data_IF_898488811885
#
_entry.id   IF_898488811885
#
_cell.length_a   1.000
_cell.length_b   1.000
_cell.length_c   1.000
_cell.angle_alpha   90.00
_cell.angle_beta   90.00
_cell.angle_gamma   90.00
#
_symmetry.space_group_name_H-M   'P 1'
#
loop_
_entity.id
_entity.type
_entity.pdbx_description
1 polymer ?
#
# COMPACT_ATOMS: atom_id res chain seq x y z
N UNK A 1 18.68 -0.51 -7.32
CA UNK A 1 16.86 -1.12 -7.83
C UNK A 1 16.74 0.19 -8.13
N UNK A 2 16.62 0.47 -9.52
CA UNK A 2 15.71 1.55 -9.91
C UNK A 2 14.82 1.77 -9.71
N UNK A 3 14.56 3.40 -9.29
CA UNK A 3 12.87 4.01 -8.72
C UNK A 3 11.87 3.75 -9.16
N UNK A 4 11.79 3.60 -10.41
CA UNK A 4 10.46 3.25 -11.50
C UNK A 4 10.25 1.91 -11.05
N UNK A 5 11.10 0.83 -10.77
CA UNK A 5 10.89 -0.54 -10.04
C UNK A 5 10.01 -0.41 -9.10
N UNK A 6 10.40 0.90 -8.12
CA UNK A 6 9.05 0.17 -7.17
C UNK A 6 7.52 0.41 -7.49
N UNK A 7 7.03 1.24 -8.56
CA UNK A 7 6.48 1.74 -9.03
C UNK A 7 5.31 0.51 -9.42
N UNK A 8 6.64 -0.19 -9.64
CA UNK A 8 5.84 -1.66 -10.37
C UNK A 8 5.34 -2.74 -9.62
N UNK A 9 5.92 -3.22 -8.56
CA UNK A 9 5.78 -3.94 -7.92
C UNK A 9 4.53 -4.02 -6.61
N UNK A 10 4.18 -2.73 -6.43
CA UNK A 10 2.84 -2.49 -5.68
C UNK A 10 1.25 -2.27 -6.63
N UNK A 11 2.03 -2.48 -7.77
CA UNK A 11 0.76 -2.18 -8.79
C UNK A 11 0.29 -3.41 -9.17
N UNK A 12 0.78 -4.35 -8.83
CA UNK A 12 0.57 -6.41 -9.19
C UNK A 12 0.23 -6.82 -8.38
N UNK A 13 -0.24 -6.44 -7.21
CA UNK A 13 0.02 -7.11 -5.93
C UNK A 13 -1.32 -6.78 -5.51
N UNK A 14 -2.32 -8.20 -6.01
CA UNK A 14 -3.73 -8.32 -5.90
C UNK A 14 -4.54 -7.73 -4.63
N UNK A 15 -5.19 -6.19 -4.86
CA UNK A 15 -5.79 -5.68 -3.30
C UNK A 15 -6.67 -7.58 -3.09
N UNK A 16 -6.23 -7.88 -2.15
CA UNK A 16 -6.80 -8.84 -1.38
C UNK A 16 -7.88 -8.01 -0.26
N UNK A 17 -9.00 -8.17 -0.88
CA UNK A 17 -10.26 -7.77 0.12
C UNK A 17 -9.68 -8.32 1.59
N UNK A 18 -10.48 -7.66 2.47
CA UNK A 18 -9.73 -7.59 4.05
C UNK A 18 -10.68 -9.39 3.83
N UNK A 19 -9.52 -10.34 4.43
CA UNK A 19 -9.56 -11.90 4.71
C UNK A 19 -10.09 -11.77 5.56
N UNK A 20 -11.62 -12.11 5.96
CA UNK A 20 -12.13 -12.49 6.46
C UNK A 20 -11.92 -14.22 7.11
N UNK A 21 -11.49 -14.21 8.34
CA UNK A 21 -10.95 -14.98 9.04
C UNK A 21 -11.71 -15.90 9.68
N UNK A 22 -12.54 -16.77 9.00
CA UNK A 22 -13.98 -17.56 9.48
C UNK A 22 -13.34 -18.75 10.56
N UNK A 23 -13.35 -18.26 11.79
CA UNK A 23 -12.84 -19.37 12.77
C UNK A 23 -13.79 -19.96 13.66
N UNK A 24 -13.99 -21.60 13.16
CA UNK A 24 -15.09 -22.37 13.43
C UNK A 24 -15.02 -22.20 14.96
N UNK A 25 -16.57 -22.49 15.51
CA UNK A 25 -16.65 -22.78 16.83
C UNK A 25 -15.64 -23.71 17.71
N UNK A 26 -15.13 -22.95 18.82
CA UNK A 26 -14.56 -23.56 19.61
C UNK A 26 -14.91 -24.05 20.69
N UNK A 27 -15.70 -25.98 20.13
CA UNK A 27 -16.14 -26.52 21.95
C UNK A 27 -15.40 -26.23 23.23
N UNK A 28 -16.09 -26.40 24.15
CA UNK A 28 -15.04 -25.33 25.48
C UNK A 28 -14.64 -27.19 25.93
N UNK A 29 -13.46 -27.24 25.84
CA UNK A 29 -12.62 -28.29 26.64
C UNK A 29 -12.72 -28.07 28.38
N UNK A 30 -13.31 -29.68 28.49
CA UNK A 30 -13.23 -29.39 30.15
C UNK A 30 -11.77 -29.27 30.65
N UNK A 31 -11.38 -28.57 31.85
CA UNK A 31 -10.44 -28.22 32.38
C UNK A 31 -9.93 -29.31 33.21
N UNK A 32 -9.67 -29.86 33.24
CA UNK A 32 -9.14 -30.85 34.47
C UNK A 32 -8.15 -30.50 35.51
N UNK A 33 -8.49 -30.63 36.86
CA UNK A 33 -7.58 -29.95 37.80
C UNK A 33 -6.75 -31.39 38.13
N UNK A 34 -5.60 -30.77 37.92
CA UNK A 34 -4.52 -31.30 39.17
C UNK A 34 -3.58 -30.35 39.92
N UNK A 35 -3.53 -30.72 41.11
CA UNK A 35 -2.51 -30.40 41.86
C UNK A 35 -1.01 -31.36 41.94
N UNK A 36 -0.03 -30.60 42.66
CA UNK A 36 1.18 -30.36 43.38
C UNK A 36 2.11 -29.84 43.67
N UNK A 37 2.79 -29.38 44.41
CA UNK A 37 4.14 -28.44 44.21
C UNK A 37 5.21 -28.86 44.36
N UNK A 38 6.32 -28.69 44.03
CA UNK A 38 8.45 -29.05 44.01
C UNK A 38 8.19 -28.13 44.21
N UNK A 39 9.30 -28.54 45.67
CA UNK A 39 10.12 -27.28 46.29
C UNK A 39 11.22 -26.65 45.68
N UNK A 40 11.78 -25.75 46.27
CA UNK A 40 13.08 -24.57 45.81
C UNK A 40 14.08 -25.65 46.14
N UNK A 41 15.23 -25.44 45.58
CA UNK A 41 16.98 -25.46 45.89
C UNK A 41 17.12 -24.40 46.45
N UNK A 42 17.67 -24.65 47.91
CA UNK A 42 18.96 -23.81 48.43
C UNK A 42 19.82 -23.40 48.10
N UNK A 43 20.42 -22.09 48.34
CA UNK A 43 22.05 -21.27 47.67
C UNK A 43 22.85 -21.99 47.76
N UNK A 44 23.92 -21.95 47.03
CA UNK A 44 25.21 -22.42 46.55
C UNK A 44 26.71 -21.61 46.76
N UNK A 45 27.01 -21.13 47.74
CA UNK A 45 28.20 -20.15 48.54
C UNK A 45 29.29 -20.70 46.96
N UNK A 46 29.70 -19.18 46.21
CA UNK A 46 31.26 -19.29 45.55
C UNK A 46 31.98 -18.45 45.35
N UNK A 47 32.61 -18.28 46.01
CA UNK A 47 34.21 -17.58 46.03
C UNK A 47 34.32 -16.58 45.33
N UNK A 48 34.60 -15.71 45.68
CA UNK A 48 35.21 -13.76 44.89
C UNK A 48 36.69 -14.37 44.73
N UNK A 49 37.02 -14.24 43.57
CA UNK A 49 38.41 -13.90 43.21
C UNK A 49 38.60 -12.54 41.95
N UNK A 50 39.33 -11.82 43.19
CA UNK A 50 39.76 -10.31 42.41
C UNK A 50 40.85 -10.47 41.80
N UNK A 51 40.39 -10.47 40.36
CA UNK A 51 41.53 -9.61 39.28
C UNK A 51 41.99 -7.94 39.18
N UNK A 52 42.75 -7.53 38.78
CA UNK A 52 42.87 -5.96 38.88
C UNK A 52 42.23 -5.66 38.18
N UNK A 53 41.84 -4.16 38.41
CA UNK A 53 41.21 -2.64 37.95
C UNK A 53 42.27 -2.44 36.43
N UNK A 54 41.67 -2.46 35.31
CA UNK A 54 42.44 -1.54 34.46
C UNK A 54 41.31 0.02 34.59
N UNK A 55 42.23 0.46 33.92
CA UNK A 55 41.35 1.78 33.88
C UNK A 55 40.41 2.34 32.89
N UNK A 56 39.48 2.84 33.66
CA UNK A 56 38.06 2.54 32.44
C UNK A 56 38.40 4.28 31.54
N UNK A 57 38.76 3.70 30.61
CA UNK A 57 38.00 5.34 29.40
C UNK A 57 36.81 5.86 29.67
N UNK A 58 36.55 6.52 29.74
CA UNK A 58 35.64 7.77 30.30
C UNK A 58 34.32 7.21 29.26
N UNK A 59 33.43 6.42 29.47
CA UNK A 59 32.29 6.14 29.06
C UNK A 59 30.95 7.10 28.91
N UNK A 60 30.80 7.34 27.62
CA UNK A 60 29.60 8.49 27.09
C UNK A 60 28.49 8.00 28.21
N UNK A 61 27.57 9.12 28.62
CA UNK A 61 26.21 8.31 29.38
C UNK A 61 25.63 8.11 28.24
N UNK A 62 25.48 6.34 28.05
CA UNK A 62 24.41 5.64 27.12
C UNK A 62 22.78 6.09 27.38
N UNK A 63 22.41 6.38 26.61
CA UNK A 63 20.90 6.61 26.77
C UNK A 63 19.88 5.95 27.29
N UNK A 64 19.14 6.49 28.18
CA UNK A 64 18.71 5.08 28.85
C UNK A 64 17.62 4.38 28.01
N UNK A 65 17.98 2.83 28.78
CA UNK A 65 16.96 1.76 27.69
C UNK A 65 15.95 2.17 27.93
N UNK A 66 15.08 3.05 28.38
CA UNK A 66 13.78 3.14 28.62
C UNK A 66 13.00 4.08 26.93
N UNK A 67 14.71 4.56 26.63
CA UNK A 67 13.96 5.13 25.21
C UNK A 67 14.33 4.70 23.93
N UNK A 68 14.86 3.42 24.27
CA UNK A 68 15.54 2.65 23.53
C UNK A 68 14.30 0.76 23.13
N UNK A 69 13.42 1.60 24.02
CA UNK A 69 12.06 0.36 23.99
C UNK A 69 10.85 1.19 23.78
N UNK A 70 10.96 1.71 22.84
CA UNK A 70 9.61 2.44 22.47
C UNK A 70 8.77 1.44 21.85
N UNK A 71 7.70 0.86 22.79
CA UNK A 71 6.71 -0.24 22.38
C UNK A 71 6.50 0.85 20.75
N UNK A 72 6.33 -0.29 20.05
CA UNK A 72 6.01 -0.17 18.48
C UNK A 72 4.25 0.07 18.93
N UNK A 73 3.74 1.66 18.41
CA UNK A 73 2.32 1.81 18.47
C UNK A 73 1.70 1.46 17.36
N UNK A 74 0.46 1.16 17.00
CA UNK A 74 -0.33 0.89 15.94
C UNK A 74 -2.22 1.42 16.64
N UNK A 75 -2.30 2.52 15.79
CA UNK A 75 -3.85 3.24 16.85
C UNK A 75 -4.51 3.51 15.27
N UNK A 76 -5.51 2.78 15.52
CA UNK A 76 -6.81 2.74 14.47
C UNK A 76 -7.35 4.39 14.83
N UNK A 77 -7.93 5.50 13.90
CA UNK A 77 -8.69 6.93 13.66
C UNK A 77 -9.76 6.47 15.03
N UNK A 78 -10.56 5.76 15.03
CA UNK A 78 -11.70 5.36 15.96
C UNK A 78 -11.15 4.30 17.21
N UNK A 79 -10.01 4.10 17.61
CA UNK A 79 -9.89 3.37 18.28
C UNK A 79 -10.83 3.53 19.97
N UNK A 80 -11.43 2.53 20.17
CA UNK A 80 -12.20 2.72 21.19
C UNK A 80 -11.31 1.49 22.56
N UNK A 81 -10.52 1.00 21.82
CA UNK A 81 -9.90 -0.73 22.64
C UNK A 81 -8.37 -0.42 22.38
N UNK A 82 -7.60 -1.29 23.59
CA UNK A 82 -6.33 -1.29 23.09
C UNK A 82 -6.15 -2.79 23.41
N UNK A 83 -4.58 -3.17 22.88
CA UNK A 83 -4.22 -4.48 23.55
C UNK A 83 -2.51 -4.70 23.25
N UNK A 84 -2.32 -5.55 24.13
CA UNK A 84 -0.64 -5.99 23.61
C UNK A 84 -0.58 -6.98 23.10
N UNK A 85 0.21 -6.98 22.15
CA UNK A 85 0.76 -8.21 21.04
C UNK A 85 1.89 -7.96 20.67
N UNK A 86 2.54 -9.68 20.57
CA UNK A 86 3.91 -9.88 20.04
C UNK A 86 4.61 -7.94 21.34
N UNK A 87 4.32 -7.95 22.38
CA UNK A 87 5.70 -6.66 22.82
C UNK A 87 5.22 -5.39 21.99
N UNK A 88 4.13 -4.92 21.31
CA UNK A 88 3.40 -3.96 20.47
C UNK A 88 2.11 -3.66 21.29
N UNK A 89 1.90 -1.82 21.05
CA UNK A 89 0.28 -1.59 21.61
C UNK A 89 -0.36 -1.19 20.99
N UNK A 90 -1.46 -2.24 20.28
CA UNK A 90 -2.28 -1.97 19.16
C UNK A 90 -3.60 -1.76 19.87
N UNK A 91 -4.25 -0.24 19.51
CA UNK A 91 -5.46 0.37 19.60
C UNK A 91 -6.15 0.14 18.43
N UNK A 92 -7.33 -0.10 18.86
CA UNK A 92 -8.10 -0.74 17.80
C UNK A 92 -9.60 -0.45 17.98
N UNK A 93 -10.47 -0.24 16.58
CA UNK A 93 -11.85 -0.02 16.32
C UNK A 93 -12.54 -1.23 17.18
N UNK A 94 -13.30 -0.96 17.90
CA UNK A 94 -14.36 -2.20 18.76
C UNK A 94 -16.10 -2.17 18.31
N UNK A 95 -16.61 -3.01 17.62
CA UNK A 95 -17.61 -2.90 17.06
C UNK A 95 -18.16 -4.18 17.56
N UNK A 96 -19.99 -3.82 18.15
CA UNK A 96 -20.36 -5.15 18.44
C UNK A 96 -21.55 -5.30 17.53
N UNK A 97 -22.23 -6.35 16.70
CA UNK A 97 -23.04 -6.50 15.52
C UNK A 97 -24.13 -7.86 15.96
N UNK A 98 -24.87 -8.02 14.87
CA UNK A 98 -25.53 -9.17 14.65
C UNK A 98 -24.47 -10.37 13.52
N UNK A 99 -23.24 -10.96 14.70
CA UNK A 99 -22.71 -12.13 13.77
C UNK A 99 -22.61 -13.00 14.56
N UNK A 100 -22.34 -14.19 13.46
CA UNK A 100 -22.41 -15.33 14.89
C UNK A 100 -20.51 -15.80 15.22
N UNK A 101 -19.76 -14.84 14.75
CA UNK A 101 -18.08 -14.84 14.76
C UNK A 101 -17.51 -13.59 15.38
N UNK A 102 -15.98 -13.52 16.06
CA UNK A 102 -15.22 -12.70 16.09
C UNK A 102 -15.14 -12.67 14.94
N UNK A 103 -14.32 -11.08 14.46
CA UNK A 103 -13.86 -11.30 12.53
C UNK A 103 -13.03 -10.07 13.01
N UNK A 104 -11.52 -10.00 12.87
CA UNK A 104 -10.54 -9.45 12.56
C UNK A 104 -10.49 -8.84 10.78
N UNK A 105 -10.12 -7.12 10.66
CA UNK A 105 -9.91 -6.70 9.50
C UNK A 105 -8.86 -5.73 9.69
N UNK A 106 -8.05 -5.45 8.97
CA UNK A 106 -6.71 -4.72 9.12
C UNK A 106 -6.24 -4.04 7.48
N UNK A 107 -6.52 -2.13 7.77
CA UNK A 107 -6.68 -1.77 6.84
C UNK A 107 -5.49 -0.82 7.21
N UNK A 108 -6.06 0.09 5.97
CA UNK A 108 -5.55 1.51 5.92
C UNK A 108 -5.43 2.29 7.26
N UNK A 109 -6.58 2.48 8.06
CA UNK A 109 -6.28 2.57 9.17
C UNK A 109 -6.17 2.25 10.56
N UNK A 110 -5.90 0.89 10.24
CA UNK A 110 -5.36 -0.22 11.25
C UNK A 110 -6.37 -0.99 11.53
N UNK A 111 -6.34 -1.52 12.77
CA UNK A 111 -6.79 -2.68 13.35
C UNK A 111 -8.12 -2.51 13.74
N UNK A 112 -9.43 -3.27 13.08
CA UNK A 112 -11.03 -3.16 13.00
C UNK A 112 -11.43 -4.60 14.15
N UNK A 113 -12.21 -4.58 14.81
CA UNK A 113 -12.16 -5.49 15.79
C UNK A 113 -14.47 -5.98 15.41
N UNK A 114 -14.41 -6.99 15.16
CA UNK A 114 -16.24 -7.16 15.14
C UNK A 114 -16.88 -8.27 16.21
N UNK A 115 -17.32 -7.91 17.00
CA UNK A 115 -17.94 -9.14 17.53
C UNK A 115 -18.97 -9.16 17.72
N UNK A 116 -19.73 -10.83 17.82
CA UNK A 116 -20.86 -10.88 18.10
C UNK A 116 -22.03 -10.01 19.65
N UNK A 117 -23.09 -9.07 19.68
CA UNK A 117 -23.46 -9.04 20.98
C UNK A 117 -23.30 -9.35 22.45
N UNK A 118 -23.95 -10.59 22.08
CA UNK A 118 -23.23 -11.70 23.19
C UNK A 118 -21.91 -11.91 23.90
N UNK A 119 -21.58 -12.21 23.28
CA UNK A 119 -19.58 -11.99 23.26
C UNK A 119 -19.13 -11.37 24.37
N UNK A 120 -18.35 -12.03 25.43
CA UNK A 120 -18.09 -11.74 26.66
C UNK A 120 -16.10 -10.92 25.98
N UNK A 121 -15.43 -9.72 26.38
CA UNK A 121 -14.65 -9.32 26.40
C UNK A 121 -13.33 -10.08 26.24
N UNK A 122 -13.51 -10.68 27.01
CA UNK A 122 -12.06 -11.70 27.78
C UNK A 122 -12.06 -12.67 26.30
N UNK A 123 -13.60 -13.17 25.73
CA UNK A 123 -12.95 -14.44 24.82
C UNK A 123 -12.79 -13.17 23.57
N UNK A 124 -13.19 -12.40 23.05
CA UNK A 124 -12.32 -11.27 22.19
C UNK A 124 -10.86 -10.82 22.25
N UNK A 125 -10.19 -10.80 23.33
CA UNK A 125 -8.87 -10.77 24.16
C UNK A 125 -8.36 -12.24 23.86
N UNK A 126 -8.78 -13.55 24.09
CA UNK A 126 -8.12 -14.45 24.01
C UNK A 126 -8.34 -14.30 22.35
N UNK A 127 -8.78 -14.45 21.52
CA UNK A 127 -9.14 -14.30 20.15
C UNK A 127 -7.92 -13.58 19.80
N UNK A 128 -7.73 -12.52 20.11
CA UNK A 128 -7.08 -11.41 19.51
C UNK A 128 -5.45 -11.75 20.08
N UNK A 129 -4.94 -12.67 21.32
CA UNK A 129 -3.51 -13.21 21.32
C UNK A 129 -3.64 -14.42 20.51
N UNK A 130 -4.51 -15.15 20.16
CA UNK A 130 -4.58 -15.96 19.29
C UNK A 130 -4.09 -15.71 17.97
N UNK A 131 -4.92 -14.53 17.35
CA UNK A 131 -4.79 -14.15 16.18
C UNK A 131 -3.01 -12.90 16.43
N UNK A 132 -2.20 -13.24 17.58
CA UNK A 132 -1.34 -11.93 17.47
C UNK A 132 -0.56 -11.89 16.61
N UNK A 133 -0.08 -13.31 15.79
CA UNK A 133 1.03 -13.27 14.72
C UNK A 133 0.56 -12.50 13.26
N UNK A 134 -0.37 -13.05 12.97
CA UNK A 134 -1.44 -13.02 11.84
C UNK A 134 -1.61 -11.13 11.87
N UNK A 135 -2.26 -10.82 13.31
CA UNK A 135 -2.22 -9.44 12.97
C UNK A 135 -1.31 -8.10 13.07
N UNK A 136 -0.30 -8.62 13.95
CA UNK A 136 0.78 -8.16 13.90
C UNK A 136 1.68 -7.83 12.27
N UNK A 137 1.67 -9.18 11.30
CA UNK A 137 2.29 -9.23 10.29
C UNK A 137 1.46 -8.53 9.22
N UNK A 138 0.20 -8.37 9.12
CA UNK A 138 -0.69 -7.65 8.56
C UNK A 138 -0.62 -5.86 8.87
N UNK A 139 -0.47 -5.76 10.51
CA UNK A 139 -0.08 -4.08 10.43
C UNK A 139 1.53 -4.08 9.88
N UNK A 140 2.25 -4.67 10.00
CA UNK A 140 3.37 -4.52 9.85
C UNK A 140 3.36 -4.29 7.86
N UNK A 141 3.05 -5.16 7.45
CA UNK A 141 2.72 -4.87 5.86
C UNK A 141 1.77 -3.73 5.59
N UNK A 142 0.95 -3.01 6.12
CA UNK A 142 0.00 -2.24 5.74
C UNK A 142 0.63 -0.91 6.00
N UNK A 143 1.62 -0.78 7.02
CA UNK A 143 2.37 0.11 7.45
C UNK A 143 3.65 0.21 6.43
N UNK A 144 3.96 -0.68 6.21
CA UNK A 144 5.60 -0.44 5.14
C UNK A 144 4.62 -0.16 3.57
N UNK A 145 3.34 -0.65 3.28
CA UNK A 145 2.79 -0.24 2.12
C UNK A 145 2.32 1.24 2.39
N UNK A 146 1.76 1.81 2.93
CA UNK A 146 1.43 3.10 3.21
C UNK A 146 2.70 3.94 2.91
N UNK A 147 3.69 3.67 3.70
CA UNK A 147 4.80 4.62 3.71
C UNK A 147 5.26 4.44 2.23
N UNK A 148 5.74 3.30 1.56
CA UNK A 148 5.51 3.36 0.27
C UNK A 148 4.78 4.08 -0.72
N UNK A 149 3.49 4.28 -0.14
CA UNK A 149 2.62 5.05 -1.05
C UNK A 149 2.55 6.44 -0.81
N UNK A 150 3.39 6.73 0.71
CA UNK A 150 3.87 8.00 0.59
C UNK A 150 4.81 8.23 0.09
N UNK A 151 5.75 7.77 -0.26
CA UNK A 151 6.79 7.61 -0.53
C UNK A 151 7.02 8.48 -2.09
N UNK A 152 6.29 7.16 -2.92
CA UNK A 152 5.80 7.26 -4.44
C UNK A 152 4.76 8.49 -5.20
N UNK A 153 4.14 9.33 -3.78
CA UNK A 153 3.51 10.18 -4.07
C UNK A 153 4.30 10.92 -4.85
N UNK A 154 3.64 12.00 -6.25
CA UNK A 154 4.11 12.85 -7.17
C UNK A 154 3.94 14.08 -6.37
N UNK A 155 5.30 14.74 -6.13
CA UNK A 155 5.52 16.26 -5.56
C UNK A 155 4.96 17.07 -6.83
N UNK A 156 3.55 17.19 -6.99
CA UNK A 156 3.22 18.05 -8.45
C UNK A 156 3.71 20.00 -8.08
N UNK A 157 4.92 19.82 -8.79
CA UNK A 157 5.74 20.93 -8.67
C UNK A 157 6.67 21.37 -9.80
N UNK A 158 6.44 22.50 -10.51
CA UNK A 158 7.84 22.83 -11.43
C UNK A 158 8.74 22.41 -10.89
N UNK A 159 9.36 21.18 -12.31
CA UNK A 159 10.62 20.92 -12.25
C UNK A 159 10.17 19.03 -11.92
N UNK A 160 9.27 18.85 -11.24
CA UNK A 160 8.57 17.33 -10.77
C UNK A 160 8.95 16.39 -11.83
N UNK A 161 8.63 15.25 -11.41
CA UNK A 161 9.03 14.27 -12.60
C UNK A 161 7.83 12.84 -12.42
N UNK A 162 7.26 12.40 -13.35
CA UNK A 162 6.68 11.21 -13.14
C UNK A 162 6.54 10.83 -14.65
N UNK A 163 6.67 9.03 -14.49
CA UNK A 163 6.72 8.10 -15.55
C UNK A 163 5.93 8.51 -16.46
N UNK A 164 6.22 8.44 -17.57
CA UNK A 164 5.10 8.03 -19.34
C UNK A 164 5.99 7.06 -19.83
N UNK A 165 5.35 6.48 -20.41
CA UNK A 165 5.49 5.10 -20.78
C UNK A 165 6.99 4.36 -20.57
N UNK A 166 7.28 4.30 -19.47
CA UNK A 166 8.47 3.96 -18.85
C UNK A 166 9.48 5.07 -18.56
N UNK A 167 9.47 5.72 -19.16
CA UNK A 167 10.60 7.23 -19.27
C UNK A 167 9.99 7.92 -18.47
N UNK A 168 10.99 9.23 -17.55
CA UNK A 168 10.93 9.86 -17.03
C UNK A 168 10.69 11.24 -17.68
N UNK A 169 9.25 11.90 -17.14
CA UNK A 169 9.14 13.14 -17.64
C UNK A 169 9.12 14.41 -16.91
N UNK A 170 9.74 15.46 -17.21
CA UNK A 170 9.78 16.94 -16.10
C UNK A 170 8.81 17.80 -16.43
N UNK A 171 7.79 17.96 -15.55
CA UNK A 171 6.75 19.01 -15.32
C UNK A 171 7.67 20.84 -15.43
N UNK A 172 7.49 21.59 -16.73
CA UNK A 172 7.74 22.49 -16.87
C UNK A 172 6.58 23.95 -16.95
N UNK A 173 6.14 24.78 -16.22
CA UNK A 173 5.16 25.55 -16.02
C UNK A 173 5.74 26.91 -17.35
N UNK A 174 4.43 26.79 -18.10
CA UNK A 174 4.71 27.64 -19.08
C UNK A 174 3.31 28.35 -19.38
N UNK A 175 3.40 29.59 -18.75
CA UNK A 175 2.33 30.70 -19.15
C UNK A 175 2.10 31.35 -19.99
N UNK A 176 3.03 31.29 -21.39
CA UNK A 176 3.22 31.77 -22.28
C UNK A 176 2.34 31.35 -23.60
N UNK A 177 2.61 29.58 -23.32
CA UNK A 177 1.62 29.07 -24.08
C UNK A 177 1.24 28.67 -25.49
N UNK A 178 2.45 29.09 -26.18
CA UNK A 178 2.37 29.33 -27.73
C UNK A 178 1.84 27.88 -28.36
N UNK A 179 1.35 26.85 -27.30
CA UNK A 179 1.05 25.84 -27.95
C UNK A 179 -0.17 25.47 -28.42
N UNK A 180 -0.99 24.98 -29.51
CA UNK A 180 -1.93 25.15 -29.55
C UNK A 180 -2.78 23.44 -28.99
N UNK A 181 -2.23 22.66 -28.34
CA UNK A 181 -2.56 21.92 -27.78
C UNK A 181 -3.44 22.21 -26.06
N UNK A 182 -4.11 21.12 -25.90
CA UNK A 182 -5.42 21.84 -24.67
C UNK A 182 -5.04 21.73 -23.27
N UNK A 183 -3.97 22.40 -23.04
CA UNK A 183 -3.37 22.23 -21.38
C UNK A 183 -2.00 22.31 -20.80
N UNK A 184 -1.65 21.35 -22.47
CA UNK A 184 -0.12 20.86 -21.91
C UNK A 184 0.33 19.85 -23.38
N UNK A 185 1.55 20.23 -23.20
CA UNK A 185 2.44 19.57 -24.26
C UNK A 185 3.26 19.02 -24.45
N UNK A 186 4.04 18.10 -24.96
CA UNK A 186 5.15 17.07 -24.44
C UNK A 186 6.26 17.17 -25.58
N UNK A 187 7.54 17.99 -24.95
CA UNK A 187 8.31 18.18 -25.53
C UNK A 187 8.96 17.11 -26.67
N UNK A 188 9.38 16.78 -27.99
CA UNK A 188 9.88 15.70 -28.85
C UNK A 188 11.03 15.51 -28.57
N UNK A 189 12.43 16.39 -27.80
CA UNK A 189 13.43 15.93 -27.78
C UNK A 189 13.74 16.17 -25.90
N UNK A 190 14.48 15.06 -25.44
CA UNK A 190 14.81 15.27 -24.25
C UNK A 190 15.52 16.19 -24.10
N UNK A 191 16.22 16.69 -22.88
CA UNK A 191 17.43 17.34 -22.75
C UNK A 191 18.38 16.76 -22.45
N UNK A 192 19.43 17.12 -22.07
CA UNK A 192 21.18 17.01 -22.16
C UNK A 192 20.92 15.59 -21.01
N UNK A 193 20.30 15.51 -19.69
CA UNK A 193 19.93 14.52 -18.80
C UNK A 193 18.92 13.20 -19.42
N UNK A 194 18.24 13.72 -21.14
CA UNK A 194 17.59 12.71 -21.05
C UNK A 194 16.68 12.28 -20.72
N UNK A 195 15.66 13.44 -20.30
CA UNK A 195 14.43 14.08 -19.77
C UNK A 195 13.71 14.54 -20.43
N UNK A 196 12.76 14.25 -21.10
CA UNK A 196 11.58 15.24 -22.13
C UNK A 196 10.53 16.08 -20.98
N UNK A 197 10.44 17.47 -21.04
CA UNK A 197 9.56 17.88 -20.74
C UNK A 197 8.30 18.18 -21.07
N UNK A 198 7.47 18.32 -20.02
CA UNK A 198 5.74 18.27 -20.33
C UNK A 198 5.26 19.88 -19.63
N UNK A 199 5.49 20.58 -21.48
CA UNK A 199 4.64 22.36 -21.03
C UNK A 199 3.74 22.12 -20.55
N UNK A 200 3.02 23.05 -19.53
CA UNK A 200 1.79 22.59 -19.05
C UNK A 200 1.48 24.60 -19.14
N UNK A 201 0.69 24.54 -19.55
CA UNK A 201 -0.16 25.68 -19.63
C UNK A 201 -0.85 26.66 -18.16
N UNK A 202 0.22 26.70 -17.10
CA UNK A 202 0.05 27.56 -16.01
C UNK A 202 0.51 28.29 -15.54
N UNK A 203 0.81 29.47 -14.71
CA UNK A 203 1.21 30.36 -14.22
C UNK A 203 2.50 29.51 -12.90
N UNK A 204 3.68 30.14 -13.07
CA UNK A 204 4.17 29.69 -12.04
C UNK A 204 4.21 29.79 -10.45
N UNK A 205 3.01 30.43 -9.98
CA UNK A 205 2.25 30.61 -9.15
C UNK A 205 0.99 29.25 -8.78
N UNK A 206 1.02 28.04 -9.95
CA UNK A 206 0.03 27.63 -9.83
C UNK A 206 0.09 26.68 -8.73
N UNK A 207 -0.73 26.50 -8.07
CA UNK A 207 -1.07 25.57 -6.68
C UNK A 207 -0.45 24.04 -6.82
N UNK A 208 -0.09 22.93 -6.22
CA UNK A 208 0.13 21.18 -6.44
C UNK A 208 -0.64 20.81 -7.44
N UNK A 209 -2.18 21.44 -6.69
CA UNK A 209 -3.85 20.81 -7.10
C UNK A 209 -4.13 21.19 -9.00
N UNK A 210 -3.76 22.39 -9.30
CA UNK A 210 -3.82 22.80 -10.78
C UNK A 210 -2.76 22.22 -11.45
N UNK A 211 -1.78 21.87 -10.88
CA UNK A 211 -0.61 20.93 -11.86
C UNK A 211 -0.54 19.40 -11.85
N UNK A 212 -1.13 18.84 -10.96
CA UNK A 212 -1.50 17.67 -10.99
C UNK A 212 -2.86 17.52 -12.05
N UNK A 213 -3.78 18.38 -11.68
CA UNK A 213 -4.94 18.12 -12.75
C UNK A 213 -4.70 18.34 -14.13
N UNK A 214 -4.30 19.33 -14.40
CA UNK A 214 -3.75 19.56 -16.34
C UNK A 214 -3.01 18.54 -16.21
N UNK A 215 -1.98 17.92 -16.05
CA UNK A 215 -1.16 16.93 -16.30
C UNK A 215 -2.19 15.62 -16.36
N UNK A 216 -2.85 15.06 -15.32
CA UNK A 216 -3.95 14.40 -15.51
C UNK A 216 -4.72 14.20 -16.95
N UNK A 217 -5.09 15.40 -16.79
CA UNK A 217 -5.69 15.58 -18.35
C UNK A 217 -5.23 15.07 -19.29
N UNK A 218 -3.96 15.70 -19.15
CA UNK A 218 -3.37 15.12 -20.52
C UNK A 218 -2.85 13.70 -20.62
N UNK A 219 -2.07 13.28 -19.23
CA UNK A 219 -2.41 11.53 -19.19
C UNK A 219 -3.12 10.74 -19.65
N UNK A 220 -4.83 11.08 -19.35
CA UNK A 220 -5.57 10.64 -19.74
C UNK A 220 -5.66 10.64 -21.15
N UNK A 221 -6.26 11.99 -22.04
CA UNK A 221 -6.16 11.89 -23.35
C UNK A 221 -4.66 11.15 -24.09
N UNK A 222 -3.48 10.85 -23.99
CA UNK A 222 -2.00 10.32 -24.20
C UNK A 222 -2.80 8.68 -24.23
N UNK A 223 -3.59 8.19 -22.98
CA UNK A 223 -3.69 6.89 -22.88
C UNK A 223 -5.21 6.50 -23.30
N UNK A 224 -6.12 7.46 -23.83
CA UNK A 224 -7.20 7.08 -24.96
C UNK A 224 -6.56 7.44 -26.04
N UNK A 225 -5.85 7.78 -26.19
CA UNK A 225 -5.40 7.92 -27.92
C UNK A 225 -4.46 6.61 -28.03
N UNK A 226 -3.72 6.07 -27.41
CA UNK A 226 -2.76 5.13 -27.33
C UNK A 226 -3.66 3.70 -26.98
N UNK A 227 -4.58 3.88 -26.18
CA UNK A 227 -4.93 2.39 -26.36
C UNK A 227 -6.02 2.18 -27.46
N UNK A 228 -6.37 2.98 -28.09
CA UNK A 228 -7.66 3.23 -29.25
C UNK A 228 -6.24 2.43 -30.01
N UNK A 229 -5.23 2.83 -30.33
CA UNK A 229 -4.24 2.33 -31.69
C UNK A 229 -3.67 0.83 -31.04
N UNK A 230 -3.53 0.37 -30.06
CA UNK A 230 -2.91 -0.47 -29.65
C UNK A 230 -4.09 -1.54 -29.89
N UNK A 231 -5.74 -0.99 -29.31
CA UNK A 231 -6.85 -2.06 -29.45
C UNK A 231 -7.12 -1.91 -30.61
N UNK A 232 -7.18 -1.09 -31.79
CA UNK A 232 -7.23 -1.38 -33.32
C UNK A 232 -5.62 -2.45 -34.03
N UNK A 233 -4.72 -2.16 -33.65
CA UNK A 233 -3.49 -3.28 -33.76
C UNK A 233 -3.49 -4.89 -33.55
N UNK A 234 -4.41 -4.58 -32.18
CA UNK A 234 -4.38 -6.51 -31.69
C UNK A 234 -6.36 -6.90 -32.13
N UNK A 235 -6.79 -6.03 -32.46
CA UNK A 235 -8.07 -6.88 -32.56
C UNK A 235 -8.07 -7.79 -34.15
N UNK A 236 -7.84 -7.56 -34.63
CA UNK A 236 -7.71 -8.00 -35.99
C UNK A 236 -6.73 -9.44 -35.74
N UNK A 237 -5.84 -9.57 -35.05
CA UNK A 237 -4.54 -10.52 -35.35
C UNK A 237 -5.55 -11.82 -33.93
N UNK A 238 -6.62 -11.20 -32.87
CA UNK A 238 -6.91 -12.29 -31.85
C UNK A 238 -8.27 -12.41 -32.50
N UNK A 239 -9.10 -12.11 -34.13
CA UNK A 239 -9.81 -12.26 -34.89
C UNK A 239 -11.32 -12.18 -33.85
N UNK A 240 -11.37 -10.79 -32.86
CA UNK A 240 -12.11 -10.53 -32.23
C UNK A 240 -12.44 -9.09 -32.95
N UNK A 241 -13.76 -8.55 -32.20
CA UNK A 241 -14.44 -7.35 -32.40
C UNK A 241 -14.38 -6.33 -31.21
N UNK A 242 -14.04 -5.18 -31.08
CA UNK A 242 -14.99 -4.29 -29.66
C UNK A 242 -15.20 -3.33 -30.13
N UNK A 243 -16.05 -2.52 -29.49
CA UNK A 243 -16.96 -1.43 -29.71
C UNK A 243 -16.78 -0.13 -28.89
N UNK A 244 -16.22 -0.12 -27.79
CA UNK A 244 -16.14 0.92 -27.07
C UNK A 244 -14.72 0.96 -26.53
N UNK A 245 -14.33 1.66 -25.86
CA UNK A 245 -13.20 2.09 -24.92
C UNK A 245 -13.93 3.58 -24.02
N UNK A 246 -13.55 3.15 -22.73
CA UNK A 246 -13.49 3.95 -21.76
C UNK A 246 -12.50 3.59 -20.35
N UNK A 247 -12.13 4.82 -20.06
CA UNK A 247 -10.73 4.92 -19.42
C UNK A 247 -11.49 4.94 -17.73
N UNK A 248 -11.03 4.15 -16.78
CA UNK A 248 -11.10 3.83 -15.37
C UNK A 248 -10.08 4.54 -14.68
N UNK A 249 -10.70 4.18 -13.15
CA UNK A 249 -9.50 4.72 -11.98
C UNK A 249 -9.60 3.75 -11.02
N UNK A 250 -9.72 2.48 -11.45
CA UNK A 250 -10.01 1.70 -10.65
C UNK A 250 -8.84 0.93 -9.77
N UNK A 251 -9.04 0.80 -8.23
CA UNK A 251 -7.65 0.56 -7.56
C UNK A 251 -7.45 -0.94 -7.46
N UNK A 252 -8.29 -1.69 -8.27
CA UNK A 252 -8.36 -3.22 -8.06
C UNK A 252 -8.13 -3.86 -9.76
N UNK A 253 -7.89 -3.34 -10.54
CA UNK A 253 -8.07 -4.40 -11.79
C UNK A 253 -7.37 -2.90 -13.06
N UNK A 254 -6.66 -3.23 -13.90
CA UNK A 254 -6.05 -2.91 -15.09
C UNK A 254 -6.64 -3.06 -16.03
N UNK A 255 -7.77 -3.59 -16.26
CA UNK A 255 -8.84 -3.36 -17.80
C UNK A 255 -9.99 -4.50 -17.11
N UNK A 256 -10.87 -4.36 -17.94
CA UNK A 256 -11.84 -5.58 -18.34
C UNK A 256 -12.92 -5.62 -19.33
N UNK A 257 -13.01 -6.79 -19.92
CA UNK A 257 -13.75 -6.83 -20.97
C UNK A 257 -15.42 -7.46 -20.71
N UNK A 258 -16.27 -7.00 -21.51
CA UNK A 258 -17.76 -7.57 -21.47
C UNK A 258 -17.90 -8.01 -22.69
N UNK A 259 -18.64 -9.08 -22.56
CA UNK A 259 -18.89 -9.81 -23.75
C UNK A 259 -20.37 -8.78 -24.53
N UNK A 260 -19.97 -7.75 -24.27
CA UNK A 260 -21.12 -6.74 -25.68
C UNK A 260 -19.85 -5.64 -26.45
N UNK A 261 -18.79 -6.24 -26.02
CA UNK A 261 -17.21 -5.73 -26.78
C UNK A 261 -16.96 -4.31 -26.40
N UNK A 262 -17.75 -4.26 -24.95
CA UNK A 262 -17.29 -2.70 -24.52
C UNK A 262 -16.18 -3.51 -23.61
N UNK A 263 -14.51 -2.23 -23.59
CA UNK A 263 -13.70 -2.91 -23.39
C UNK A 263 -12.98 -1.29 -22.01
N UNK A 264 -12.89 -1.67 -21.10
CA UNK A 264 -12.45 -0.62 -19.72
C UNK A 264 -11.02 -1.07 -19.62
N UNK A 265 -10.44 0.60 -19.25
CA UNK A 265 -8.56 0.30 -19.24
C UNK A 265 -8.44 1.37 -18.11
N UNK A 266 -7.76 1.10 -17.59
CA UNK A 266 -7.16 1.92 -15.87
C UNK A 266 -5.94 2.75 -17.05
N UNK A 267 -6.45 3.87 -16.90
CA UNK A 267 -5.74 5.47 -17.70
C UNK A 267 -3.86 5.49 -17.20
N UNK A 268 -3.84 4.96 -16.15
CA UNK A 268 -2.41 4.93 -15.59
C UNK A 268 -1.88 3.62 -16.01
N UNK A 269 -2.60 2.89 -17.03
CA UNK A 269 -1.42 2.11 -17.73
C UNK A 269 -0.10 2.69 -18.46
N UNK A 270 -0.87 3.93 -18.91
CA UNK A 270 0.32 4.93 -19.27
C UNK A 270 1.52 5.47 -18.78
N UNK A 271 1.53 5.13 -17.70
CA UNK A 271 3.17 5.24 -16.88
C UNK A 271 4.04 3.92 -17.37
N UNK A 272 3.62 2.60 -17.57
CA UNK A 272 4.21 1.29 -17.88
C UNK A 272 5.01 1.70 -19.19
N UNK A 273 5.65 1.02 -19.34
CA UNK A 273 5.98 0.97 -21.13
C UNK A 273 5.47 0.20 -22.02
N UNK A 274 5.76 -0.04 -23.01
CA UNK A 274 4.68 -0.26 -24.11
C UNK A 274 4.40 -1.79 -24.15
N UNK A 275 5.03 -2.02 -23.97
CA UNK A 275 4.78 -4.07 -23.69
C UNK A 275 3.74 -4.63 -22.46
N UNK A 276 4.06 -3.60 -21.83
CA UNK A 276 3.05 -4.13 -20.31
C UNK A 276 1.13 -3.18 -20.54
N UNK A 277 1.33 -2.33 -21.34
CA UNK A 277 0.17 -1.92 -21.72
C UNK A 277 -0.16 -2.79 -23.16
N UNK A 278 0.40 -3.20 -24.21
CA UNK A 278 0.08 -4.68 -24.99
C UNK A 278 -0.47 -5.52 -24.33
N UNK A 279 0.48 -5.94 -23.57
CA UNK A 279 -0.23 -7.71 -22.64
C UNK A 279 -1.49 -7.09 -21.99
N UNK A 280 -1.79 -6.09 -21.19
CA UNK A 280 -3.03 -5.99 -20.91
C UNK A 280 -4.17 -5.48 -21.71
N UNK A 281 -3.83 -5.02 -23.29
CA UNK A 281 -4.96 -4.77 -24.11
C UNK A 281 -5.57 -6.20 -24.54
N UNK A 282 -4.07 -7.01 -25.06
CA UNK A 282 -4.12 -8.23 -26.13
C UNK A 282 -5.21 -9.14 -24.71
N UNK A 283 -4.91 -9.11 -23.18
CA UNK A 283 -5.98 -10.02 -22.10
C UNK A 283 -6.91 -9.92 -22.41
N UNK A 284 -7.47 -8.13 -22.44
CA UNK A 284 -8.67 -8.05 -22.04
C UNK A 284 -9.52 -8.08 -23.74
N UNK A 285 -8.84 -8.38 -24.98
CA UNK A 285 -9.18 -8.47 -26.33
C UNK A 285 -9.31 -10.06 -26.09
N UNK A 286 -8.76 -10.80 -25.46
CA UNK A 286 -9.01 -12.15 -25.71
C UNK A 286 -10.27 -13.38 -24.53
N UNK A 287 -10.54 -12.06 -24.36
CA UNK A 287 -12.10 -12.13 -23.15
C UNK A 287 -13.41 -12.20 -24.20
N UNK A 288 -13.13 -11.37 -25.02
CA UNK A 288 -14.25 -11.05 -26.31
C UNK A 288 -14.75 -12.15 -27.35
#
# INVERSE_FOLDING_TARGET
MHPLLRFTLDLFEPFEAPAQVNTAPIAPKRVAKRRSPIAAPDPVAGVVTTAPLMERGAFEPGQPIAQAIQAVHYSHPQASREVRLDGAVVRYAFARGKRRTIGFSVGPDGLAVRAPRWTPLYEVDAALQEKAEWIMRKLRETRERTTRQQEAQIEWAQGAEFPYLGAPVRIALDSAHAFTAKGAALDAQADDTGVRSLRVALPQTATAAQIRDAVQAWLMREAKALFLQRLEHFAPQLQVQWKKLSLSNAGTRWGSAKSDGSIRLNWRLIHFRLPVIDYVVAHELSHL
#
